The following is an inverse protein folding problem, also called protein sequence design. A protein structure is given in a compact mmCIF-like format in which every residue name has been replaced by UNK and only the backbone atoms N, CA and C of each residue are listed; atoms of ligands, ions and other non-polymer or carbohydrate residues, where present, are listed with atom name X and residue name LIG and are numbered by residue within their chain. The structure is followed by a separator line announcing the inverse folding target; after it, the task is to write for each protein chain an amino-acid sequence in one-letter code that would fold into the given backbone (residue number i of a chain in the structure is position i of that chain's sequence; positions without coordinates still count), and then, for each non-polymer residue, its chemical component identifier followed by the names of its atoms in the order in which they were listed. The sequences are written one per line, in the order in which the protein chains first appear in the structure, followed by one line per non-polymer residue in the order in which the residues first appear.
data_IF_843901491360
#
_entry.id   IF_843901491360
#
_cell.length_a   1.000
_cell.length_b   1.000
_cell.length_c   1.000
_cell.angle_alpha   90.00
_cell.angle_beta   90.00
_cell.angle_gamma   90.00
#
_symmetry.space_group_name_H-M   'P 1'
#
loop_
_entity.id
_entity.type
_entity.pdbx_description
1 polymer ?
#
# COMPACT_ATOMS: atom_id res chain seq x y z
N UNK A 1 -1.93 -24.13 2.92
CA UNK A 1 -1.41 -23.76 1.92
C UNK A 1 -0.49 -23.23 2.28
N UNK A 2 1.06 -23.01 2.25
CA UNK A 2 1.57 -22.87 3.12
C UNK A 2 1.53 -20.89 2.61
N UNK A 3 1.84 -20.44 1.83
CA UNK A 3 1.23 -18.73 1.64
C UNK A 3 0.39 -18.49 1.85
N UNK A 4 -1.10 -19.33 2.31
CA UNK A 4 -2.29 -18.93 3.14
C UNK A 4 -1.97 -18.70 4.57
N UNK A 5 -1.13 -19.90 4.96
CA UNK A 5 -0.65 -20.53 6.25
C UNK A 5 0.34 -19.17 6.87
N UNK A 6 0.76 -18.49 5.94
CA UNK A 6 2.23 -17.81 6.03
C UNK A 6 1.43 -16.26 6.17
N UNK A 7 0.27 -15.62 5.53
CA UNK A 7 -0.25 -14.73 5.58
C UNK A 7 -1.49 -14.65 6.78
N UNK A 8 -1.95 -16.12 7.26
CA UNK A 8 -1.91 -15.99 8.93
C UNK A 8 -1.31 -15.72 9.49
N UNK A 9 -0.13 -16.04 9.58
CA UNK A 9 0.91 -16.13 10.54
C UNK A 9 1.23 -14.60 10.65
N UNK A 10 0.89 -13.65 9.68
CA UNK A 10 1.30 -12.20 9.32
C UNK A 10 0.06 -11.57 10.28
N UNK A 11 -1.02 -11.68 10.47
CA UNK A 11 -1.94 -11.38 11.21
C UNK A 11 -3.33 -11.39 10.44
N UNK A 12 -3.23 -11.48 9.20
CA UNK A 12 -4.47 -11.60 8.49
C UNK A 12 -5.41 -12.64 8.64
N UNK A 13 -6.63 -12.46 8.90
CA UNK A 13 -7.63 -13.43 9.18
C UNK A 13 -8.02 -14.71 7.94
N UNK A 14 -8.60 -15.45 8.09
CA UNK A 14 -8.38 -16.53 7.18
C UNK A 14 -9.39 -16.22 5.97
N UNK A 15 -10.02 -15.59 6.32
CA UNK A 15 -11.43 -15.06 5.76
C UNK A 15 -10.81 -13.56 4.21
N UNK A 16 -10.08 -12.80 5.15
CA UNK A 16 -9.43 -12.13 4.66
C UNK A 16 -8.40 -13.05 3.20
N UNK A 17 -7.52 -13.63 3.89
CA UNK A 17 -6.90 -14.67 3.75
C UNK A 17 -7.32 -14.97 2.03
N UNK A 18 -8.37 -15.91 2.05
CA UNK A 18 -9.36 -16.60 1.40
C UNK A 18 -9.69 -15.36 0.36
N UNK A 19 -10.13 -14.48 0.57
CA UNK A 19 -11.02 -12.98 -0.39
C UNK A 19 -9.32 -12.50 -1.04
N UNK A 20 -8.42 -12.22 -0.59
CA UNK A 20 -7.22 -11.47 -1.21
C UNK A 20 -7.03 -12.66 -2.58
N UNK A 21 -6.56 -14.00 -2.27
CA UNK A 21 -6.43 -15.19 -3.23
C UNK A 21 -7.51 -15.30 -4.29
N UNK A 22 -8.85 -15.11 -3.88
CA UNK A 22 -9.89 -15.28 -4.74
C UNK A 22 -9.58 -13.69 -5.68
N UNK A 23 -9.46 -12.72 -5.51
CA UNK A 23 -9.51 -11.32 -6.39
C UNK A 23 -8.00 -11.27 -6.81
N UNK A 24 -6.84 -12.24 -6.74
CA UNK A 24 -5.31 -11.89 -7.17
C UNK A 24 -5.09 -13.55 -6.77
N UNK A 25 -5.53 -14.51 -8.02
CA UNK A 25 -5.43 -16.01 -7.92
C UNK A 25 -3.62 -16.21 -8.38
N UNK A 26 -2.77 -15.24 -8.84
CA UNK A 26 -1.18 -15.13 -8.97
C UNK A 26 -0.86 -15.01 -7.66
N UNK A 27 -1.10 -14.51 -6.30
CA UNK A 27 -1.01 -14.81 -5.02
C UNK A 27 -0.02 -16.39 -4.85
N UNK A 28 -1.01 -17.51 -5.61
CA UNK A 28 -0.60 -19.07 -5.28
C UNK A 28 0.70 -19.14 -5.91
N UNK A 29 1.11 -18.39 -6.65
CA UNK A 29 2.80 -18.41 -7.85
C UNK A 29 3.58 -18.01 -6.68
N UNK A 30 3.16 -16.89 -5.90
CA UNK A 30 4.42 -15.57 -5.27
C UNK A 30 5.43 -16.34 -4.10
N UNK A 31 6.31 -16.23 -4.39
CA UNK A 31 7.72 -16.76 -3.34
C UNK A 31 7.47 -16.52 -2.17
N UNK A 32 7.30 -17.27 -1.14
CA UNK A 32 7.25 -16.65 -0.07
C UNK A 32 8.41 -15.57 0.26
N UNK A 33 9.70 -15.69 0.05
CA UNK A 33 10.49 -15.37 0.47
C UNK A 33 11.24 -14.05 -0.40
N UNK A 34 10.55 -14.24 -1.40
CA UNK A 34 11.01 -12.76 -2.99
C UNK A 34 9.99 -11.68 -2.98
N UNK A 35 8.29 -12.29 -2.68
CA UNK A 35 7.18 -11.08 -2.78
C UNK A 35 6.57 -10.90 -1.47
N UNK A 36 6.30 -11.71 -0.36
CA UNK A 36 5.63 -11.62 0.80
C UNK A 36 6.54 -11.27 2.08
N UNK A 37 8.03 -11.71 2.07
CA UNK A 37 9.17 -11.37 3.13
C UNK A 37 10.08 -10.14 2.68
N UNK A 38 10.35 -10.34 1.32
CA UNK A 38 10.88 -9.32 0.51
C UNK A 38 10.05 -7.91 0.65
N UNK A 39 8.78 -7.85 0.68
CA UNK A 39 7.88 -6.80 0.65
C UNK A 39 7.34 -6.44 1.96
N UNK A 40 8.02 -7.29 2.75
CA UNK A 40 7.92 -7.20 4.16
C UNK A 40 7.22 -6.18 5.55
N UNK A 41 5.81 -6.61 4.60
CA UNK A 41 4.50 -6.08 5.58
C UNK A 41 4.97 -6.00 7.11
N UNK A 42 5.93 -7.05 7.49
CA UNK A 42 6.35 -7.28 8.93
C UNK A 42 6.32 -5.95 10.02
N UNK A 43 7.15 -5.16 8.79
CA UNK A 43 7.73 -4.02 9.48
C UNK A 43 7.45 -3.02 9.08
N UNK A 44 7.20 -2.76 7.50
CA UNK A 44 6.91 -1.31 7.32
C UNK A 44 5.60 -1.11 7.38
N UNK A 45 4.56 -2.09 7.26
CA UNK A 45 3.29 -1.90 7.36
C UNK A 45 2.80 -1.63 8.84
N UNK A 46 3.55 -2.49 9.59
CA UNK A 46 3.12 -2.65 11.20
C UNK A 46 3.71 -0.87 11.49
N UNK A 47 4.27 -0.02 11.25
CA UNK A 47 4.96 1.03 10.67
C UNK A 47 3.80 2.00 10.27
N UNK A 48 3.80 1.81 9.17
CA UNK A 48 2.50 2.71 8.32
C UNK A 48 2.14 2.41 7.79
N UNK A 49 1.07 1.46 7.81
CA UNK A 49 -0.15 1.28 7.78
C UNK A 49 -1.41 0.54 8.27
N UNK A 50 -2.62 0.04 7.83
CA UNK A 50 -3.50 -0.81 8.27
C UNK A 50 -3.56 -2.02 7.46
N UNK A 51 -3.75 -3.33 7.82
CA UNK A 51 -3.28 -4.46 7.20
C UNK A 51 -5.09 -4.60 6.89
N UNK A 52 -5.99 -3.86 6.97
CA UNK A 52 -7.00 -3.67 6.11
C UNK A 52 -6.72 -3.42 4.20
N UNK A 53 -5.96 -2.35 4.29
CA UNK A 53 -5.51 -1.33 3.21
C UNK A 53 -5.12 -3.02 2.02
N UNK A 54 -4.34 -3.34 2.90
CA UNK A 54 -3.83 -4.49 1.85
C UNK A 54 -5.08 -5.50 1.50
N UNK A 55 -5.66 -5.87 2.44
CA UNK A 55 -6.90 -6.75 2.42
C UNK A 55 -8.05 -6.01 1.25
N UNK A 56 -7.95 -4.90 1.36
CA UNK A 56 -8.57 -3.67 0.03
C UNK A 56 -8.18 -4.06 -1.42
N UNK A 57 -6.57 -3.93 -1.12
CA UNK A 57 -5.86 -3.97 -2.67
C UNK A 57 -4.04 -5.39 -2.56
N UNK A 58 -4.88 -6.45 -2.69
CA UNK A 58 -4.14 -7.55 -3.01
C UNK A 58 -3.25 -7.22 -3.36
N UNK A 59 -3.50 -6.55 -5.32
CA UNK A 59 -2.58 -5.95 -5.96
C UNK A 59 -1.11 -5.61 -5.22
N UNK A 60 -0.70 -5.25 -3.90
CA UNK A 60 0.81 -4.60 -3.48
C UNK A 60 1.39 -5.61 -3.31
N UNK A 61 1.12 -6.98 -3.10
CA UNK A 61 1.88 -7.41 -2.81
C UNK A 61 2.87 -7.86 -4.73
N UNK A 62 2.42 -7.30 -5.84
CA UNK A 62 2.95 -7.75 -7.14
C UNK A 62 3.87 -6.49 -7.30
N UNK A 63 3.65 -5.64 -6.20
CA UNK A 63 4.86 -4.44 -6.86
C UNK A 63 5.95 -4.73 -5.77
N UNK A 64 7.16 -3.95 -6.07
CA UNK A 64 8.36 -3.94 -5.54
C UNK A 64 8.70 -2.88 -4.06
N UNK A 65 8.69 -3.56 -3.19
CA UNK A 65 8.62 -2.56 -2.23
C UNK A 65 10.04 -1.48 -2.48
N UNK A 66 11.39 -1.90 -2.37
CA UNK A 66 12.43 -1.39 -2.91
C UNK A 66 12.59 0.13 -3.73
N UNK A 67 11.63 -0.43 -5.45
CA UNK A 67 11.86 0.06 -6.26
C UNK A 67 10.50 0.71 -6.43
N UNK A 68 9.46 0.20 -5.76
CA UNK A 68 8.43 1.41 -6.07
C UNK A 68 7.56 1.84 -5.06
N UNK A 69 7.12 1.27 -4.46
CA UNK A 69 6.41 1.33 -2.77
C UNK A 69 7.22 2.23 -1.76
N UNK A 70 8.70 1.91 -1.61
CA UNK A 70 9.03 2.83 -0.60
C UNK A 70 9.64 4.29 -1.25
N UNK A 71 10.13 4.44 -2.62
CA UNK A 71 10.09 5.47 -3.05
C UNK A 71 8.67 6.86 -3.39
N UNK A 72 7.83 5.70 -3.93
CA UNK A 72 6.76 6.77 -3.78
C UNK A 72 6.15 7.25 -2.41
N UNK A 73 6.19 6.47 -1.52
CA UNK A 73 5.66 7.12 -0.32
C UNK A 73 6.57 8.11 0.44
N UNK A 74 8.03 7.62 0.35
CA UNK A 74 8.64 9.11 0.61
C UNK A 74 8.34 10.38 -0.16
N UNK A 75 8.10 10.39 -1.51
CA UNK A 75 7.71 11.33 -2.75
C UNK A 75 6.30 11.87 -2.42
N UNK A 76 5.35 11.43 -1.35
CA UNK A 76 4.13 11.72 -0.66
C UNK A 76 4.51 12.31 0.70
N UNK A 77 4.94 11.69 1.68
CA UNK A 77 5.48 12.11 2.80
C UNK A 77 6.67 13.59 2.43
N UNK A 78 6.93 14.01 2.17
CA UNK A 78 8.07 14.83 1.34
C UNK A 78 7.16 16.08 0.70
N UNK A 79 6.53 15.44 -0.05
CA UNK A 79 5.31 16.44 -0.68
C UNK A 79 3.86 16.76 0.64
N UNK A 80 3.47 16.31 1.51
CA UNK A 80 2.82 16.44 2.84
C UNK A 80 1.24 15.84 1.88
N UNK A 81 1.60 14.99 1.21
CA UNK A 81 0.03 14.33 0.86
C UNK A 81 0.11 12.67 1.24
N UNK A 82 -1.31 12.39 1.18
CA UNK A 82 -1.27 11.04 1.43
C UNK A 82 -2.50 10.32 0.30
N UNK A 83 -2.25 9.63 -0.29
CA UNK A 83 -2.54 9.22 -1.59
C UNK A 83 -2.60 7.75 -1.21
N UNK A 84 -4.04 6.60 -1.33
CA UNK A 84 -4.33 5.37 -1.47
C UNK A 84 -3.57 4.68 -1.99
N UNK A 85 -3.43 3.23 -1.37
CA UNK A 85 -2.27 2.23 -1.98
C UNK A 85 -3.06 1.83 -3.91
N UNK A 86 -3.59 2.27 -4.55
CA UNK A 86 -4.41 1.91 -5.56
C UNK A 86 -3.40 2.95 -6.71
N UNK A 87 -3.98 4.12 -6.25
CA UNK A 87 -3.65 5.60 -6.76
C UNK A 87 -2.37 5.62 -6.81
N UNK A 88 -1.13 5.08 -5.63
CA UNK A 88 0.03 5.39 -5.26
C UNK A 88 0.83 4.48 -6.17
N UNK A 89 0.03 3.47 -6.21
CA UNK A 89 1.28 2.43 -6.89
C UNK A 89 0.96 1.96 -8.32
N UNK A 90 -0.49 1.57 -8.48
CA UNK A 90 -1.03 1.80 -10.31
C UNK A 90 -0.97 2.78 -10.99
N UNK A 91 -0.54 3.59 -10.86
CA UNK A 91 -0.24 4.58 -12.33
C UNK A 91 1.35 4.45 -12.69
N UNK A 92 1.28 4.64 -14.12
CA UNK A 92 3.18 5.15 -14.52
C UNK A 92 4.03 5.83 -13.75
N UNK A 93 4.91 6.09 -13.71
CA UNK A 93 6.36 7.37 -12.99
C UNK A 93 5.22 8.55 -13.37
N UNK A 94 5.71 8.53 -14.56
CA UNK A 94 4.37 10.40 -15.01
C UNK A 94 3.28 10.82 -14.71
N UNK A 95 2.57 9.92 -14.36
CA UNK A 95 1.22 10.32 -13.72
C UNK A 95 1.15 10.94 -12.59
N UNK A 96 2.09 9.74 -11.74
CA UNK A 96 2.77 9.39 -10.51
C UNK A 96 2.88 11.11 -10.33
N UNK A 97 3.72 11.43 -10.90
CA UNK A 97 4.57 13.04 -10.88
C UNK A 97 3.51 13.53 -11.09
N UNK A 98 2.48 13.79 -12.01
CA UNK A 98 1.77 14.84 -12.07
C UNK A 98 1.14 15.13 -11.04
N UNK A 99 0.56 13.79 -10.72
CA UNK A 99 -1.02 14.18 -9.63
C UNK A 99 -0.09 14.32 -8.23
N UNK A 100 1.16 14.13 -7.97
CA UNK A 100 2.00 15.02 -6.92
C UNK A 100 1.63 16.80 -7.30
N UNK A 101 2.10 16.98 -8.29
CA UNK A 101 2.63 18.22 -8.76
C UNK A 101 1.12 18.80 -8.68
N UNK A 102 0.05 18.78 -8.61
CA UNK A 102 -1.47 18.72 -8.59
C UNK A 102 -1.34 19.31 -6.69
N UNK A 103 -1.40 18.40 -6.37
CA UNK A 103 -1.22 18.87 -4.84
C UNK A 103 -0.76 20.16 -4.08
N UNK A 104 0.72 20.73 -4.78
CA UNK A 104 1.66 21.23 -4.52
C UNK A 104 0.82 22.86 -4.78
N UNK A 105 0.13 22.72 -5.74
CA UNK A 105 -0.31 24.12 -6.30
C UNK A 105 -1.76 24.15 -5.87
N UNK A 106 -2.88 23.09 -5.63
CA UNK A 106 -4.41 23.55 -4.80
C UNK A 106 -3.94 22.75 -3.33
N UNK A 107 -4.54 23.86 -2.72
CA UNK A 107 -4.69 23.58 -0.67
C UNK A 107 -5.23 22.63 -0.56
N UNK A 108 -4.48 22.02 0.47
CA UNK A 108 -5.30 20.43 0.99
C UNK A 108 -6.42 20.07 0.47
N UNK A 109 -6.50 18.69 0.07
CA UNK A 109 -8.27 18.33 -0.39
C UNK A 109 -9.45 18.54 0.20
N UNK A 110 -10.30 19.10 -0.38
CA UNK A 110 -11.33 19.44 0.95
C UNK A 110 -11.60 18.25 1.68
N UNK A 111 -11.96 18.05 2.92
CA UNK A 111 -12.38 17.21 3.58
C UNK A 111 -13.40 15.88 2.86
N UNK A 112 -14.11 16.86 1.98
CA UNK A 112 -15.56 15.83 1.38
C UNK A 112 -14.95 15.30 -0.19
N UNK A 113 -13.28 15.54 -0.12
CA UNK A 113 -12.40 15.09 -1.34
C UNK A 113 -12.98 13.59 -1.57
N UNK A 114 -12.77 12.51 -2.50
CA UNK A 114 -12.97 11.31 -2.66
C UNK A 114 -10.82 11.08 -2.46
N UNK A 115 -10.45 11.69 -2.31
CA UNK A 115 -8.72 11.93 -2.33
C UNK A 115 -8.60 12.12 -0.99
N UNK A 116 -9.10 12.80 0.00
CA UNK A 116 -9.37 13.26 1.60
C UNK A 116 -9.07 11.59 2.72
N UNK A 117 -7.65 11.49 2.85
CA UNK A 117 -7.73 10.50 3.88
C UNK A 117 -7.09 11.17 4.88
N UNK A 118 -8.08 11.69 6.28
CA UNK A 118 -7.06 11.64 7.45
C UNK A 118 -5.99 10.73 8.13
N UNK A 119 -4.98 10.92 8.23
CA UNK A 119 -4.35 10.02 9.08
C UNK A 119 -4.40 10.81 10.36
N UNK A 120 -4.86 10.14 11.03
CA UNK A 120 -5.23 10.46 12.82
C UNK A 120 -3.63 10.94 13.70
N UNK A 121 -3.64 12.58 13.35
CA UNK A 121 -3.19 12.53 14.69
C UNK A 121 -1.37 12.27 14.74
N UNK A 122 -0.54 11.50 14.25
CA UNK A 122 0.67 11.18 14.46
C UNK A 122 1.91 12.16 13.75
N UNK A 123 1.63 13.31 14.84
CA UNK A 123 3.18 14.13 14.37
C UNK A 123 4.59 13.77 14.51
N UNK A 124 4.73 14.00 13.53
CA UNK A 124 6.56 13.25 12.94
C UNK A 124 7.11 14.39 14.02
N UNK A 125 7.37 14.28 15.15
CA UNK A 125 8.88 14.83 15.86
C UNK A 125 10.22 13.54 15.62
#
# INVERSE_FOLDING_TARGET
IPRIEYLQKLGFSYKDTITMFRRVPSLFCYSIKENFERNSITSWWKWEGELKELVAFPQYFSFSLENRVKPRHRMCVEKGVCLALPTMLKLSDERFRERLEVFRSSSAPVRASPLWFAKDGHVIT
#
